data_IF_819707966284
#
_entry.id   IF_819707966284
#
_cell.length_a   1.000
_cell.length_b   1.000
_cell.length_c   1.000
_cell.angle_alpha   90.00
_cell.angle_beta   90.00
_cell.angle_gamma   90.00
#
_symmetry.space_group_name_H-M   'P 1'
#
loop_
_entity.id
_entity.type
_entity.pdbx_description
1 polymer ?
#
# COMPACT_ATOMS: atom_id res chain seq x y z
N UNK A 1 12.34 -21.58 17.49
CA UNK A 1 11.01 -20.64 17.77
C UNK A 1 11.04 -20.42 15.81
N UNK A 2 9.83 -21.03 15.27
CA UNK A 2 9.54 -20.62 13.97
C UNK A 2 9.90 -21.14 13.10
N UNK A 3 10.45 -21.99 12.35
CA UNK A 3 10.73 -22.62 11.34
C UNK A 3 9.33 -22.20 9.97
N UNK A 4 9.51 -21.36 9.01
CA UNK A 4 9.14 -21.81 7.32
C UNK A 4 9.54 -20.75 6.56
N UNK A 5 10.07 -20.13 5.80
CA UNK A 5 10.32 -19.38 4.88
C UNK A 5 9.74 -20.27 3.80
N UNK A 6 8.26 -19.91 3.36
CA UNK A 6 7.64 -20.29 1.63
C UNK A 6 8.23 -19.21 1.02
N UNK A 7 8.87 -19.44 -0.29
CA UNK A 7 9.32 -18.67 -0.86
C UNK A 7 8.27 -18.01 -2.12
N UNK A 8 6.91 -18.18 -1.52
CA UNK A 8 5.76 -17.51 -2.08
C UNK A 8 4.63 -16.35 -1.71
N UNK A 9 5.14 -15.79 -0.32
CA UNK A 9 4.26 -15.23 0.58
C UNK A 9 4.84 -14.02 0.52
N UNK A 10 3.80 -13.45 -0.26
CA UNK A 10 4.31 -11.59 -0.49
C UNK A 10 3.56 -11.56 1.20
N UNK A 11 4.39 -10.81 2.67
CA UNK A 11 3.79 -10.66 3.26
C UNK A 11 3.13 -9.07 3.02
N UNK A 12 1.97 -9.31 4.31
CA UNK A 12 0.96 -7.85 3.45
C UNK A 12 1.61 -6.27 4.27
N UNK A 13 2.52 -6.48 4.64
CA UNK A 13 3.58 -5.78 4.85
C UNK A 13 4.49 -5.17 3.98
N UNK A 14 5.00 -6.57 2.73
CA UNK A 14 5.88 -6.61 1.92
C UNK A 14 5.09 -5.39 1.10
N UNK A 15 3.77 -6.14 0.36
CA UNK A 15 2.65 -5.39 0.13
C UNK A 15 2.52 -3.85 0.11
N UNK A 16 2.58 -3.41 1.34
CA UNK A 16 2.64 -2.44 1.74
C UNK A 16 3.49 -1.59 1.76
N UNK A 17 4.98 -1.68 1.52
CA UNK A 17 6.19 -1.55 1.39
C UNK A 17 6.05 -0.93 -0.14
N UNK A 18 5.61 -2.15 -1.03
CA UNK A 18 5.76 -1.58 -2.52
C UNK A 18 4.96 -0.56 -2.68
N UNK A 19 3.59 -0.94 -2.10
CA UNK A 19 2.18 0.83 -2.18
C UNK A 19 3.36 1.77 -1.67
N UNK A 20 3.96 1.90 -0.55
CA UNK A 20 4.39 2.90 -0.04
C UNK A 20 5.39 3.70 -1.06
N UNK A 21 6.37 2.62 -1.31
CA UNK A 21 7.48 3.25 -2.40
C UNK A 21 7.26 3.31 -3.74
N UNK A 22 6.06 2.96 -4.32
CA UNK A 22 5.40 3.49 -5.47
C UNK A 22 4.43 5.15 -5.34
N UNK A 23 3.70 5.09 -4.09
CA UNK A 23 3.32 6.19 -3.80
C UNK A 23 4.24 7.57 -3.41
N UNK A 24 5.78 6.96 -2.84
CA UNK A 24 7.00 8.35 -2.68
C UNK A 24 7.20 8.41 -4.02
N UNK A 25 7.71 7.44 -4.96
CA UNK A 25 7.97 7.72 -6.05
C UNK A 25 7.14 8.85 -6.71
N UNK A 26 6.01 8.52 -6.89
CA UNK A 26 4.81 9.61 -7.42
C UNK A 26 4.62 10.35 -6.69
N UNK A 27 5.20 10.94 -5.59
CA UNK A 27 5.41 12.62 -4.77
C UNK A 27 4.23 12.12 -4.01
N UNK A 28 3.50 11.17 -3.37
CA UNK A 28 1.83 12.02 -2.82
C UNK A 28 2.02 12.63 -1.37
N UNK A 29 1.10 13.10 -1.58
CA UNK A 29 0.99 13.68 -0.13
C UNK A 29 -0.06 13.13 0.66
N UNK A 30 0.10 13.32 2.00
CA UNK A 30 -0.62 12.57 3.19
C UNK A 30 -0.77 11.51 3.17
N UNK A 31 0.28 10.56 3.01
CA UNK A 31 0.42 9.41 2.64
C UNK A 31 0.50 8.62 4.27
N UNK A 32 -0.84 7.92 4.93
CA UNK A 32 -1.28 7.27 5.83
C UNK A 32 -1.78 5.55 5.56
N UNK A 33 -0.88 5.13 6.69
CA UNK A 33 -1.43 3.78 6.95
C UNK A 33 -2.37 3.36 8.19
N UNK A 34 -3.05 2.62 7.40
CA UNK A 34 -4.21 2.42 8.61
C UNK A 34 -4.09 0.80 9.17
N UNK A 35 -4.18 0.41 10.61
CA UNK A 35 -4.28 -0.97 10.51
C UNK A 35 -5.85 -1.41 10.94
N UNK A 36 -6.64 -1.78 9.85
CA UNK A 36 -8.10 -2.36 10.06
C UNK A 36 -8.81 -3.16 10.16
N UNK A 37 -7.47 -4.06 10.65
CA UNK A 37 -7.74 -5.86 11.22
C UNK A 37 -8.25 -5.53 12.39
N UNK A 38 -8.04 -4.54 12.99
CA UNK A 38 -9.19 -4.21 14.11
C UNK A 38 -10.87 -3.83 14.08
N UNK A 39 -10.94 -3.48 12.53
CA UNK A 39 -12.52 -2.87 11.89
C UNK A 39 -13.05 -3.88 11.69
N UNK A 40 -12.49 -4.61 10.53
CA UNK A 40 -13.36 -5.44 9.58
C UNK A 40 -12.26 -6.49 9.10
N UNK A 41 -12.92 -7.47 8.59
CA UNK A 41 -12.14 -8.80 8.60
C UNK A 41 -11.36 -9.34 7.15
N UNK A 42 -12.38 -8.42 6.30
CA UNK A 42 -12.11 -8.45 5.16
C UNK A 42 -10.96 -7.90 4.21
N UNK A 43 -9.87 -6.93 5.42
CA UNK A 43 -8.86 -6.25 4.56
C UNK A 43 -7.99 -6.09 5.96
N UNK A 44 -6.67 -6.00 5.73
CA UNK A 44 -5.45 -5.93 6.83
C UNK A 44 -5.18 -4.74 7.55
N UNK A 45 -4.80 -4.25 6.22
CA UNK A 45 -4.23 -2.49 5.90
C UNK A 45 -4.96 -1.86 4.97
N UNK A 46 -4.96 -0.73 5.23
CA UNK A 46 -5.53 0.38 4.64
C UNK A 46 -4.53 1.57 4.38
N UNK A 47 -3.92 1.90 3.06
CA UNK A 47 -3.27 2.90 2.80
C UNK A 47 -3.64 4.12 2.37
N UNK A 48 -4.26 5.19 2.83
CA UNK A 48 -4.79 6.67 2.17
C UNK A 48 -3.76 7.42 1.78
N UNK A 49 -3.79 7.94 0.52
CA UNK A 49 -2.41 8.87 0.02
C UNK A 49 -3.46 10.43 -0.57
N UNK A 50 -2.88 11.48 -0.81
CA UNK A 50 -3.68 12.70 -0.98
C UNK A 50 -3.10 13.26 -2.45
N UNK A 51 -3.30 13.56 -3.46
CA UNK A 51 -2.62 14.15 -4.40
C UNK A 51 -2.94 15.76 -4.09
N UNK A 52 -2.29 16.70 -5.18
CA UNK A 52 -2.03 18.31 -5.20
C UNK A 52 -3.34 18.29 -6.57
N UNK A 53 -3.96 17.55 -7.17
CA UNK A 53 -4.62 17.72 -8.46
C UNK A 53 -5.07 16.09 -8.91
N UNK A 54 -6.66 16.15 -9.47
CA UNK A 54 -7.35 15.32 -10.18
C UNK A 54 -6.18 14.43 -10.99
N UNK A 55 -5.22 15.18 -11.88
CA UNK A 55 -4.41 14.15 -12.47
C UNK A 55 -3.15 13.53 -12.00
N UNK A 56 -2.87 14.20 -10.67
CA UNK A 56 -1.75 13.35 -9.91
C UNK A 56 -1.99 12.29 -9.21
N UNK A 57 -3.76 12.54 -8.66
CA UNK A 57 -3.95 11.27 -7.75
C UNK A 57 -4.35 9.94 -8.99
N UNK A 58 -4.43 10.57 -10.44
CA UNK A 58 -4.77 9.31 -11.44
C UNK A 58 -3.56 8.46 -12.04
N UNK A 59 -2.57 9.47 -11.63
CA UNK A 59 -1.02 9.22 -12.06
C UNK A 59 -1.07 8.15 -11.02
N UNK A 60 -0.86 8.57 -10.13
CA UNK A 60 -1.02 7.79 -8.71
C UNK A 60 -1.27 6.44 -8.51
N UNK A 61 -2.93 6.64 -8.95
CA UNK A 61 -3.31 5.23 -9.39
C UNK A 61 -2.79 4.37 -10.25
N UNK A 62 -2.65 4.59 -11.80
CA UNK A 62 -1.53 4.28 -12.14
C UNK A 62 -0.65 3.51 -12.03
N UNK A 63 0.22 4.03 -11.25
CA UNK A 63 1.50 3.86 -10.62
C UNK A 63 1.28 2.87 -9.70
N UNK A 64 0.52 2.50 -9.04
CA UNK A 64 0.23 1.66 -7.64
C UNK A 64 -0.89 0.48 -8.10
N UNK A 65 -1.49 0.79 -9.25
CA UNK A 65 -2.29 0.07 -10.01
C UNK A 65 -1.78 -1.23 -10.97
N UNK A 66 -2.26 -2.32 -10.89
CA UNK A 66 -1.85 -3.79 -11.21
C UNK A 66 -0.99 -3.78 -12.77
N UNK A 67 0.52 -3.69 -12.98
CA UNK A 67 1.22 -4.79 -13.39
C UNK A 67 1.88 -6.12 -13.28
#
# INVERSE_FOLDING_TARGET
MATTADPGTQTTEDLKAIVLAALEDAKANDVRQLDVRRLTDVTDWMVVASGTSTRHVFALADHVGPR
#
